data_IF_195436237620
#
_entry.id   IF_195436237620
#
_cell.length_a   1.000
_cell.length_b   1.000
_cell.length_c   1.000
_cell.angle_alpha   90.00
_cell.angle_beta   90.00
_cell.angle_gamma   90.00
#
_symmetry.space_group_name_H-M   'P 1'
#
loop_
_entity.id
_entity.type
_entity.pdbx_description
1 polymer ?
#
# COMPACT_ATOMS: atom_id res chain seq x y z
N UNK A 1 -15.32 1.07 -3.87
CA UNK A 1 -14.85 1.48 -2.45
C UNK A 1 -13.88 1.00 -1.63
N UNK A 2 -12.52 2.41 -1.88
CA UNK A 2 -11.30 2.06 -1.61
C UNK A 2 -11.63 1.27 -0.20
N UNK A 3 -10.70 0.10 0.09
CA UNK A 3 -10.89 -0.55 1.09
C UNK A 3 -9.75 -0.31 2.33
N UNK A 4 -10.52 0.25 3.30
CA UNK A 4 -10.22 1.11 5.03
C UNK A 4 -9.72 0.53 5.54
N UNK A 5 -8.16 0.21 6.33
CA UNK A 5 -7.64 -0.25 6.89
C UNK A 5 -7.37 0.38 8.35
N UNK A 6 -8.25 0.08 9.56
CA UNK A 6 -7.86 1.14 10.69
C UNK A 6 -7.36 0.20 11.69
N UNK A 7 -6.45 0.81 12.23
CA UNK A 7 -5.75 0.25 13.63
C UNK A 7 -6.66 1.03 15.06
N UNK A 8 -7.31 -0.22 15.60
CA UNK A 8 -7.70 0.20 17.14
C UNK A 8 -6.92 0.96 17.96
N UNK A 9 -7.15 2.17 19.06
CA UNK A 9 -5.90 2.63 19.87
C UNK A 9 -6.52 1.31 20.91
N UNK A 10 -5.68 0.55 20.92
CA UNK A 10 -5.13 -0.03 22.55
C UNK A 10 -4.09 0.49 22.88
N UNK A 11 -4.60 1.57 24.17
CA UNK A 11 -3.74 2.22 24.95
C UNK A 11 -2.55 1.13 26.03
N UNK A 12 -1.66 0.65 25.14
CA UNK A 12 -0.38 -0.09 26.08
C UNK A 12 0.73 0.97 26.29
N UNK A 13 0.68 1.33 27.48
CA UNK A 13 1.26 2.01 28.43
C UNK A 13 2.48 0.43 28.45
N UNK A 14 3.44 0.24 27.84
CA UNK A 14 4.16 -0.16 28.34
C UNK A 14 5.51 0.02 26.90
N UNK A 15 7.25 -0.03 28.06
CA UNK A 15 8.19 0.11 27.23
C UNK A 15 8.58 -0.99 26.93
N UNK A 16 8.65 -0.66 25.72
CA UNK A 16 9.77 -2.12 25.33
C UNK A 16 10.95 -1.69 24.67
N UNK A 17 11.86 -2.37 25.50
CA UNK A 17 13.37 -1.92 25.08
C UNK A 17 13.57 -3.07 23.96
N UNK A 18 13.93 -2.72 22.41
CA UNK A 18 14.24 -3.91 21.51
C UNK A 18 15.60 -4.22 21.25
N UNK A 19 16.11 -5.46 21.90
CA UNK A 19 16.63 -6.37 21.79
C UNK A 19 17.16 -6.64 20.80
N UNK A 20 17.34 -6.34 19.66
CA UNK A 20 17.35 -7.00 18.19
C UNK A 20 18.86 -7.96 18.42
N UNK A 21 18.40 -9.37 18.72
CA UNK A 21 19.83 -10.74 18.89
C UNK A 21 20.20 -10.81 17.56
N UNK A 22 20.85 -10.85 16.87
CA UNK A 22 21.22 -11.53 15.41
C UNK A 22 21.10 -12.98 15.51
N UNK A 23 19.98 -13.52 14.50
CA UNK A 23 20.69 -14.64 14.56
C UNK A 23 19.98 -14.62 12.76
N UNK A 24 20.97 -14.12 12.02
CA UNK A 24 20.62 -14.82 10.51
C UNK A 24 21.11 -16.18 10.18
N UNK A 25 20.49 -17.17 10.20
CA UNK A 25 20.47 -18.06 9.44
C UNK A 25 20.38 -18.60 8.02
N UNK A 26 21.96 -19.03 7.99
CA UNK A 26 22.05 -18.43 6.48
C UNK A 26 21.08 -20.36 5.76
N UNK A 27 19.98 -19.73 4.78
CA UNK A 27 19.46 -20.51 3.81
C UNK A 27 20.03 -20.69 2.92
N UNK A 28 20.85 -21.74 2.35
CA UNK A 28 21.50 -22.09 1.30
C UNK A 28 21.61 -21.72 -0.22
N UNK A 29 21.97 -20.52 -0.70
CA UNK A 29 22.01 -20.32 -1.93
C UNK A 29 22.52 -21.50 -3.08
N UNK A 30 20.81 -22.08 -3.43
CA UNK A 30 21.83 -22.60 -4.73
C UNK A 30 20.88 -21.71 -5.80
N UNK A 31 22.05 -21.70 -6.93
CA UNK A 31 22.04 -20.30 -7.95
C UNK A 31 21.19 -20.33 -9.00
N UNK A 32 20.44 -19.59 -9.29
CA UNK A 32 19.62 -18.25 -10.05
C UNK A 32 19.18 -17.66 -9.65
N UNK A 33 19.23 -16.12 -10.22
CA UNK A 33 18.83 -15.08 -9.69
C UNK A 33 17.53 -14.50 -9.57
N UNK A 34 16.44 -15.89 -9.56
CA UNK A 34 14.84 -15.41 -9.53
C UNK A 34 14.54 -15.52 -8.28
N UNK A 35 14.15 -14.62 -7.71
CA UNK A 35 13.42 -14.86 -6.30
C UNK A 35 12.07 -15.54 -6.83
N UNK A 36 11.96 -16.63 -6.18
CA UNK A 36 10.77 -17.55 -6.72
C UNK A 36 9.65 -17.00 -6.18
N UNK A 37 8.86 -17.04 -6.55
CA UNK A 37 7.61 -16.02 -6.42
C UNK A 37 6.43 -16.76 -5.08
N UNK A 38 6.49 -16.05 -3.80
CA UNK A 38 6.05 -16.41 -2.78
C UNK A 38 4.70 -17.30 -3.32
N UNK A 39 4.52 -18.53 -2.36
CA UNK A 39 2.70 -18.79 -2.31
C UNK A 39 1.71 -17.83 -1.74
N UNK A 40 0.55 -17.84 -1.62
CA UNK A 40 -0.36 -16.98 -0.73
C UNK A 40 -0.76 -17.43 0.32
N UNK A 41 -0.27 -18.55 0.98
CA UNK A 41 0.12 -19.29 2.31
C UNK A 41 1.44 -18.85 2.82
N UNK A 42 2.27 -19.10 2.09
CA UNK A 42 3.66 -18.72 2.94
C UNK A 42 3.71 -16.60 2.72
N UNK A 43 2.90 -15.80 2.17
CA UNK A 43 2.68 -14.49 2.24
C UNK A 43 1.71 -14.05 3.29
N UNK A 44 1.15 -14.70 3.85
CA UNK A 44 0.06 -14.84 4.80
C UNK A 44 0.73 -15.59 5.78
N UNK A 45 1.20 -16.43 6.03
CA UNK A 45 1.66 -16.84 7.09
C UNK A 45 2.79 -15.54 7.36
N UNK A 46 3.94 -15.07 6.76
CA UNK A 46 4.50 -13.52 7.40
C UNK A 46 3.90 -12.97 7.77
N UNK A 47 2.68 -12.46 7.50
CA UNK A 47 1.59 -11.69 7.88
C UNK A 47 0.95 -11.78 9.08
N UNK A 48 0.98 -13.04 9.32
CA UNK A 48 0.44 -13.41 10.33
C UNK A 48 1.56 -13.97 11.85
N UNK A 49 2.68 -13.56 10.91
CA UNK A 49 4.03 -13.89 12.00
C UNK A 49 4.35 -12.18 13.13
N UNK A 50 3.76 -11.13 12.22
CA UNK A 50 3.87 -9.95 12.97
C UNK A 50 3.31 -10.27 14.24
N UNK A 51 3.67 -9.36 15.56
CA UNK A 51 3.45 -9.61 17.11
C UNK A 51 2.32 -8.38 16.65
N UNK A 52 1.19 -8.54 17.14
CA UNK A 52 -0.09 -7.44 16.62
C UNK A 52 -1.17 -7.20 15.79
N UNK A 53 -1.57 -6.14 15.86
CA UNK A 53 -2.38 -6.01 14.47
C UNK A 53 -3.59 -6.85 14.18
N UNK A 54 -4.02 -7.81 15.22
CA UNK A 54 -4.91 -8.63 14.92
C UNK A 54 -5.93 -8.39 13.99
N UNK A 55 -6.58 -7.08 14.63
CA UNK A 55 -7.82 -6.54 13.40
C UNK A 55 -7.26 -6.49 11.56
N UNK A 56 -6.17 -5.74 12.14
CA UNK A 56 -5.41 -5.28 10.47
C UNK A 56 -5.56 -6.76 9.82
N UNK A 57 -4.53 -7.84 10.66
CA UNK A 57 -4.48 -9.23 9.86
C UNK A 57 -6.10 -9.96 9.49
N UNK A 58 -6.84 -9.82 10.02
CA UNK A 58 -8.25 -10.54 9.98
C UNK A 58 -8.76 -9.49 8.37
N UNK A 59 -8.93 -8.19 8.47
CA UNK A 59 -9.43 -6.95 7.59
C UNK A 59 -8.54 -7.80 6.06
N UNK A 60 -7.36 -7.93 6.41
CA UNK A 60 -6.40 -8.29 4.95
C UNK A 60 -6.61 -9.99 4.77
N UNK A 61 -7.22 -10.73 5.44
CA UNK A 61 -7.13 -12.17 5.56
C UNK A 61 -8.76 -12.22 4.70
N UNK A 62 -9.64 -11.32 5.36
CA UNK A 62 -10.93 -11.29 4.98
C UNK A 62 -10.77 -10.77 3.10
N UNK A 63 -10.10 -9.88 2.74
CA UNK A 63 -10.10 -8.76 1.59
C UNK A 63 -9.06 -9.64 0.51
N UNK A 64 -8.04 -10.92 1.49
CA UNK A 64 -7.37 -11.32 0.33
C UNK A 64 -8.08 -12.83 -0.06
N UNK A 65 -8.52 -13.33 0.71
CA UNK A 65 -9.75 -14.51 0.69
C UNK A 65 -11.04 -14.02 -0.70
N UNK A 66 -11.33 -12.81 -0.30
CA UNK A 66 -12.27 -12.78 -1.76
C UNK A 66 -11.63 -12.12 -2.50
N UNK A 67 -10.65 -11.56 -2.88
CA UNK A 67 -9.49 -11.36 -3.97
C UNK A 67 -9.84 -13.04 -4.81
N UNK A 68 -9.75 -13.99 -3.81
CA UNK A 68 -8.96 -15.01 -4.44
C UNK A 68 -10.22 -16.28 -5.04
N UNK A 69 -11.59 -15.68 -4.31
CA UNK A 69 -12.65 -16.16 -4.41
C UNK A 69 -12.83 -15.12 -6.05
N UNK A 70 -12.63 -13.92 -6.22
CA UNK A 70 -13.21 -13.36 -7.62
C UNK A 70 -12.38 -13.97 -8.45
N UNK A 71 -10.91 -14.44 -8.18
CA UNK A 71 -9.86 -15.15 -9.29
C UNK A 71 -10.64 -16.50 -9.66
N UNK A 72 -10.84 -16.78 -9.28
CA UNK A 72 -11.64 -18.52 -9.10
C UNK A 72 -12.62 -18.74 -9.70
N UNK A 73 -13.48 -17.28 -9.92
CA UNK A 73 -14.60 -16.88 -10.79
C UNK A 73 -14.24 -16.86 -12.10
N UNK A 74 -13.33 -16.00 -12.22
CA UNK A 74 -12.63 -15.58 -13.60
C UNK A 74 -12.55 -17.04 -14.04
N UNK A 75 -11.66 -17.55 -13.95
CA UNK A 75 -10.69 -19.18 -14.23
C UNK A 75 -11.55 -19.45 -14.52
N UNK A 76 -13.08 -19.52 -13.76
CA UNK A 76 -14.30 -20.84 -14.21
C UNK A 76 -14.73 -19.70 -15.22
N UNK A 77 -14.60 -18.78 -16.31
CA UNK A 77 -15.44 -18.20 -17.48
C UNK A 77 -16.52 -17.36 -16.34
N UNK A 78 -16.56 -16.61 -15.31
CA UNK A 78 -18.02 -15.48 -14.90
C UNK A 78 -16.95 -14.68 -15.09
N UNK A 79 -17.18 -14.00 -16.29
CA UNK A 79 -16.49 -12.80 -16.42
C UNK A 79 -17.74 -11.71 -15.82
N UNK A 80 -16.83 -11.12 -14.87
CA UNK A 80 -17.84 -9.70 -14.49
C UNK A 80 -16.67 -8.91 -15.10
N UNK A 81 -16.78 -7.19 -15.32
CA UNK A 81 -16.00 -6.12 -15.68
C UNK A 81 -15.37 -5.70 -14.27
N UNK A 82 -15.47 -6.48 -13.58
CA UNK A 82 -14.58 -6.11 -12.16
C UNK A 82 -12.76 -6.13 -12.16
N UNK A 83 -12.42 -5.16 -12.61
CA UNK A 83 -11.16 -4.36 -11.98
C UNK A 83 -10.85 -4.46 -10.31
N UNK A 84 -10.40 -5.33 -10.37
CA UNK A 84 -9.79 -5.29 -9.29
C UNK A 84 -9.62 -4.09 -8.51
N UNK A 85 -10.15 -3.53 -7.41
CA UNK A 85 -9.42 -1.95 -7.02
C UNK A 85 -8.81 -2.55 -5.90
N UNK A 86 -7.75 -2.57 -5.76
CA UNK A 86 -5.79 -2.64 -4.96
C UNK A 86 -6.07 -1.69 -3.93
N UNK A 87 -6.83 -0.41 -4.54
CA UNK A 87 -6.40 0.85 -4.01
C UNK A 87 -6.95 1.00 -2.37
N UNK A 88 -5.97 0.96 -1.21
CA UNK A 88 -6.32 0.90 0.11
C UNK A 88 -6.18 2.38 1.02
N UNK A 89 -6.62 2.82 2.22
CA UNK A 89 -6.09 3.77 3.03
C UNK A 89 -5.76 3.06 4.22
N UNK A 90 -4.36 3.45 4.85
CA UNK A 90 -3.94 2.68 5.82
C UNK A 90 -4.40 3.93 7.16
N UNK A 91 -4.82 3.37 8.12
CA UNK A 91 -5.12 4.86 9.15
C UNK A 91 -4.61 4.33 10.56
N UNK A 92 -3.64 4.92 11.07
CA UNK A 92 -2.98 4.15 12.18
C UNK A 92 -1.67 5.61 12.55
N UNK A 93 -1.44 5.53 13.78
CA UNK A 93 -0.32 6.67 14.46
C UNK A 93 0.81 6.20 14.28
N UNK A 94 1.87 7.00 14.30
CA UNK A 94 3.43 6.84 13.92
C UNK A 94 3.49 5.53 14.41
N UNK A 95 4.54 4.69 13.70
CA UNK A 95 5.37 3.68 13.89
C UNK A 95 4.82 2.06 14.21
N UNK A 96 3.59 2.50 13.63
CA UNK A 96 2.21 1.49 13.98
C UNK A 96 2.79 0.08 12.79
N UNK A 97 3.82 0.41 11.91
CA UNK A 97 4.29 -0.79 10.81
C UNK A 97 3.54 -0.64 9.39
N UNK A 98 2.62 0.26 9.23
CA UNK A 98 2.22 0.46 7.93
C UNK A 98 2.43 0.09 6.42
N UNK A 99 4.22 0.42 6.77
CA UNK A 99 4.72 0.17 5.71
C UNK A 99 4.86 -1.04 5.85
N UNK A 100 5.08 -1.59 6.63
CA UNK A 100 5.41 -3.12 7.21
C UNK A 100 4.56 -4.10 6.62
N UNK A 101 3.22 -3.75 6.93
CA UNK A 101 2.03 -4.38 6.68
C UNK A 101 1.65 -3.69 5.20
N UNK A 102 2.33 -2.70 4.20
CA UNK A 102 2.19 -2.63 3.18
C UNK A 102 2.90 -3.94 2.03
N UNK A 103 4.06 -4.01 2.63
CA UNK A 103 4.96 -4.95 2.17
C UNK A 103 4.73 -6.35 1.93
N UNK A 104 3.70 -6.88 2.61
CA UNK A 104 3.10 -8.04 3.51
C UNK A 104 2.12 -7.89 2.38
N UNK A 105 0.98 -7.06 1.86
CA UNK A 105 0.05 -6.68 1.31
C UNK A 105 0.83 -7.16 -0.58
N UNK A 106 1.58 -6.14 -0.83
CA UNK A 106 2.71 -6.87 -2.05
C UNK A 106 2.87 -7.91 -2.19
N UNK A 107 3.11 -8.57 -1.14
CA UNK A 107 3.64 -10.13 -1.58
C UNK A 107 2.29 -10.84 -1.71
N UNK A 108 1.22 -10.47 -0.87
CA UNK A 108 -0.24 -11.62 -1.01
C UNK A 108 -0.42 -11.22 -2.29
N UNK A 109 -0.50 -9.63 -2.89
CA UNK A 109 -1.05 -9.65 -4.12
C UNK A 109 0.16 -9.92 -5.70
N UNK A 110 0.67 -10.40 -5.34
CA UNK A 110 1.63 -10.84 -6.32
C UNK A 110 1.90 -12.92 -6.02
N UNK A 111 1.45 -12.84 -4.86
CA UNK A 111 1.17 -14.06 -4.95
C UNK A 111 -0.14 -14.70 -5.68
N UNK A 112 -1.34 -13.85 -5.40
CA UNK A 112 -2.46 -13.72 -6.16
C UNK A 112 -2.23 -13.61 -8.01
N UNK A 113 -1.25 -13.21 -8.25
CA UNK A 113 -1.03 -12.60 -9.86
C UNK A 113 -2.11 -11.49 -9.99
N UNK A 114 -1.97 -10.71 -8.55
CA UNK A 114 -2.84 -9.58 -9.05
C UNK A 114 -2.04 -8.19 -9.55
N UNK A 115 -0.90 -8.42 -8.62
CA UNK A 115 0.23 -7.68 -9.09
C UNK A 115 1.73 -8.47 -9.51
N UNK A 116 2.43 -7.58 -11.02
CA UNK A 116 3.51 -8.72 -11.67
C UNK A 116 4.53 -8.19 -10.57
N UNK A 117 5.01 -8.16 -9.91
CA UNK A 117 6.25 -7.88 -8.95
C UNK A 117 6.09 -7.74 -7.34
N UNK A 118 4.65 -6.88 -7.00
CA UNK A 118 4.63 -6.70 -5.58
C UNK A 118 5.64 -5.80 -4.92
N UNK A 119 6.70 -5.22 -5.08
CA UNK A 119 7.35 -4.32 -4.08
C UNK A 119 6.87 -3.25 -3.93
N UNK A 120 7.16 -2.21 -3.05
CA UNK A 120 6.46 -0.80 -2.47
C UNK A 120 7.56 -0.09 -2.61
N UNK A 121 6.86 1.10 -3.51
CA UNK A 121 7.61 2.37 -3.79
C UNK A 121 6.66 3.38 -2.71
N UNK A 122 8.14 3.50 -1.83
CA UNK A 122 7.16 4.52 -0.57
C UNK A 122 7.61 5.90 -1.22
N UNK A 123 7.04 6.79 -1.33
CA UNK A 123 6.86 8.34 -1.46
C UNK A 123 6.13 9.09 -0.28
N UNK A 124 6.92 10.58 -0.01
CA UNK A 124 5.60 11.69 0.54
C UNK A 124 5.77 12.68 0.19
N UNK A 125 5.19 13.96 0.34
CA UNK A 125 4.46 14.95 -0.47
C UNK A 125 5.76 15.15 -1.20
N UNK A 126 6.99 15.78 -0.53
CA UNK A 126 8.48 16.37 -1.14
C UNK A 126 8.57 15.02 -2.19
N UNK A 127 8.48 14.41 -2.65
CA UNK A 127 8.82 13.32 -3.65
C UNK A 127 7.73 13.58 -4.86
N UNK A 128 6.46 13.95 -4.59
CA UNK A 128 5.40 14.13 -5.31
C UNK A 128 5.13 15.30 -5.82
N UNK A 129 5.34 16.13 -4.87
CA UNK A 129 5.17 18.04 -5.42
C UNK A 129 6.36 18.62 -5.98
N UNK A 130 5.89 19.16 -7.23
CA UNK A 130 7.55 19.71 -7.50
C UNK A 130 7.26 21.23 -7.22
N UNK A 131 9.10 21.92 -7.22
CA UNK A 131 8.96 23.41 -7.05
C UNK A 131 8.49 24.44 -7.57
N UNK A 132 8.55 23.80 -9.18
CA UNK A 132 7.42 25.17 -10.01
C UNK A 132 6.41 24.57 -10.84
N UNK A 133 5.97 25.36 -11.33
CA UNK A 133 4.74 25.08 -12.24
C UNK A 133 5.44 24.19 -13.24
N UNK A 134 4.20 23.03 -13.57
CA UNK A 134 4.36 21.95 -14.32
C UNK A 134 5.18 20.89 -13.68
N UNK A 135 5.86 21.10 -12.86
CA UNK A 135 7.00 19.85 -12.53
C UNK A 135 6.21 18.79 -11.82
N UNK A 136 4.96 19.02 -11.00
CA UNK A 136 4.40 17.70 -10.21
C UNK A 136 3.78 16.67 -11.06
N UNK A 137 3.13 16.97 -12.29
CA UNK A 137 2.19 15.82 -13.11
C UNK A 137 3.80 14.86 -13.03
N UNK A 138 4.77 15.00 -13.96
CA UNK A 138 6.17 14.12 -14.38
C UNK A 138 6.35 14.07 -12.88
N UNK A 139 6.94 14.37 -12.01
CA UNK A 139 7.07 13.86 -10.60
C UNK A 139 6.15 12.44 -10.34
N UNK A 140 5.01 12.79 -9.80
CA UNK A 140 3.86 11.88 -9.71
C UNK A 140 3.82 10.58 -10.94
N UNK A 141 3.85 11.12 -12.08
CA UNK A 141 4.15 9.70 -13.23
C UNK A 141 5.13 9.43 -13.01
N UNK A 142 6.46 9.31 -12.78
CA UNK A 142 7.71 9.10 -12.20
C UNK A 142 7.42 8.15 -11.42
N UNK A 143 6.59 8.75 -9.92
CA UNK A 143 6.59 7.78 -9.33
C UNK A 143 5.89 6.19 -8.64
N UNK A 144 4.53 6.54 -10.10
CA UNK A 144 3.71 5.54 -10.02
C UNK A 144 4.39 4.76 -11.14
N UNK A 145 5.07 4.98 -12.38
CA UNK A 145 6.26 4.24 -12.98
C UNK A 145 6.79 3.44 -12.38
N UNK A 146 7.55 3.95 -11.33
CA UNK A 146 8.64 2.85 -10.52
C UNK A 146 7.96 2.16 -9.41
N UNK A 147 5.96 2.31 -9.25
CA UNK A 147 5.95 1.38 -8.62
C UNK A 147 5.40 0.52 -9.25
N UNK A 148 5.06 0.43 -10.32
CA UNK A 148 4.59 -0.19 -11.42
C UNK A 148 4.69 -1.69 -11.39
N UNK A 149 3.89 -3.06 -11.19
CA UNK A 149 3.78 -4.03 -10.46
C UNK A 149 3.85 -4.44 -9.26
N UNK A 150 3.85 -3.30 -8.72
CA UNK A 150 3.87 -3.07 -7.05
C UNK A 150 2.90 -2.40 -6.41
N UNK A 151 3.36 -1.59 -4.67
CA UNK A 151 2.47 -1.02 -4.15
C UNK A 151 2.53 0.82 -4.29
N UNK A 152 1.92 1.60 -4.66
CA UNK A 152 2.66 2.89 -4.25
C UNK A 152 2.52 3.54 -2.95
N UNK A 153 3.02 3.74 -2.21
CA UNK A 153 3.01 3.89 -0.88
C UNK A 153 3.56 5.25 -0.39
N UNK A 154 2.26 6.07 0.02
CA UNK A 154 2.09 7.75 -0.13
C UNK A 154 1.99 7.79 1.31
N UNK A 155 3.36 7.98 2.14
CA UNK A 155 3.51 8.49 3.61
C UNK A 155 2.44 9.48 4.03
N UNK A 156 1.57 9.72 5.14
CA UNK A 156 1.47 10.81 5.42
C UNK A 156 0.51 11.89 3.98
N UNK A 157 -0.10 11.00 3.50
CA UNK A 157 -0.90 11.60 2.33
C UNK A 157 -1.94 13.10 2.85
N UNK A 158 -2.30 13.10 3.90
CA UNK A 158 -3.19 14.54 4.17
C UNK A 158 -2.07 15.79 4.16
N UNK A 159 -1.22 15.57 3.70
CA UNK A 159 -0.19 16.68 3.49
C UNK A 159 -0.31 17.08 2.57
N UNK A 160 -0.69 15.95 1.37
CA UNK A 160 -1.13 16.41 -0.03
C UNK A 160 -2.12 17.88 -0.07
N UNK A 161 -2.97 17.75 1.21
CA UNK A 161 -3.99 18.60 1.58
C UNK A 161 -3.73 19.97 1.66
N UNK A 162 -2.54 19.79 2.50
CA UNK A 162 -2.24 21.07 2.89
C UNK A 162 -1.67 22.20 2.19
N UNK A 163 -2.58 23.19 2.32
CA UNK A 163 -1.96 24.66 0.81
C UNK A 163 -1.16 25.18 1.68
N UNK A 164 0.32 25.00 0.42
CA UNK A 164 1.06 26.06 0.84
C UNK A 164 1.07 27.26 1.11
N UNK A 165 1.96 28.22 1.90
CA UNK A 165 1.80 29.47 1.85
C UNK A 165 1.85 30.25 0.81
N UNK A 166 2.08 29.65 -0.66
CA UNK A 166 1.93 30.89 -1.55
C UNK A 166 0.85 30.77 -2.17
N UNK A 167 -0.28 30.29 -1.98
CA UNK A 167 -1.81 29.97 -2.43
C UNK A 167 -1.71 28.91 -3.71
N UNK A 168 -0.40 28.00 -3.96
CA UNK A 168 -0.87 26.82 -5.10
C UNK A 168 -0.92 25.60 -4.70
N UNK A 169 -1.71 25.22 -4.99
CA UNK A 169 -2.33 24.07 -4.88
C UNK A 169 -1.40 23.04 -5.33
N UNK A 170 -0.36 22.33 -5.37
CA UNK A 170 0.37 21.47 -6.22
C UNK A 170 -0.31 20.17 -5.41
N UNK A 171 -0.31 19.96 -4.11
CA UNK A 171 -0.73 18.90 -3.78
C UNK A 171 -2.45 18.44 -4.14
N UNK A 172 -2.92 19.25 -4.69
CA UNK A 172 -4.31 18.84 -5.74
C UNK A 172 -4.08 18.66 -6.83
N UNK A 173 -2.90 19.21 -7.34
CA UNK A 173 -2.29 18.33 -9.49
C UNK A 173 -1.84 16.69 -8.72
N UNK A 174 -1.32 16.84 -7.32
CA UNK A 174 -0.58 15.22 -7.67
C UNK A 174 -2.16 13.95 -7.20
N UNK A 175 -3.05 14.81 -6.59
CA UNK A 175 -3.79 13.81 -6.07
C UNK A 175 -4.86 13.78 -7.63
N UNK A 176 -5.41 14.75 -8.39
CA UNK A 176 -5.81 14.58 -9.67
C UNK A 176 -5.18 13.26 -10.45
N UNK A 177 -4.01 13.49 -10.51
CA UNK A 177 -3.30 12.43 -11.23
C UNK A 177 -3.39 10.91 -10.75
N UNK A 178 -3.52 10.83 -9.41
CA UNK A 178 -3.31 9.34 -8.81
C UNK A 178 -5.08 9.02 -8.76
N UNK A 179 -5.97 10.09 -8.91
CA UNK A 179 -7.67 9.57 -8.80
C UNK A 179 -7.07 9.11 -10.25
N UNK A 180 -7.24 9.80 -11.50
CA UNK A 180 -7.06 9.92 -13.07
C UNK A 180 -6.39 8.36 -12.91
N UNK A 181 -5.28 7.95 -12.83
CA UNK A 181 -4.66 6.48 -12.65
C UNK A 181 -5.36 5.65 -12.07
N UNK A 182 -6.21 5.53 -11.02
CA UNK A 182 -7.29 4.91 -9.58
C UNK A 182 -8.45 4.34 -10.92
N UNK A 183 -8.35 5.26 -12.03
CA UNK A 183 -9.98 5.43 -12.19
C UNK A 183 -9.64 4.60 -14.04
N UNK A 184 -8.51 5.32 -14.62
CA UNK A 184 -8.06 5.08 -15.85
C UNK A 184 -7.20 4.77 -16.31
N UNK A 185 -6.17 4.53 -14.99
CA UNK A 185 -4.58 3.44 -15.31
C UNK A 185 -4.85 2.25 -16.10
N UNK A 186 -3.50 2.12 -16.60
CA UNK A 186 -2.64 0.24 -17.12
C UNK A 186 -3.50 -0.39 -16.27
N UNK A 187 -4.17 -0.52 -15.01
CA UNK A 187 -3.76 -1.60 -13.73
C UNK A 187 -2.17 -1.66 -13.52
N UNK A 188 -2.01 -2.53 -12.92
CA UNK A 188 -0.75 -3.54 -12.20
C UNK A 188 -0.20 -2.30 -11.47
N UNK A 189 -0.84 -1.52 -10.58
CA UNK A 189 -0.50 -1.27 -9.47
C UNK A 189 -1.84 -1.08 -8.34
N UNK A 190 -1.18 -0.64 -6.96
CA UNK A 190 -2.15 -0.71 -5.72
C UNK A 190 -1.87 0.66 -5.13
N UNK A 191 -2.50 1.94 -4.99
CA UNK A 191 -2.03 2.98 -4.61
C UNK A 191 -2.57 2.55 -2.89
N UNK A 192 -1.25 2.86 -2.19
CA UNK A 192 -1.86 3.23 -0.76
C UNK A 192 -1.65 4.34 -0.17
N UNK A 193 -2.61 4.74 0.65
CA UNK A 193 -2.98 6.30 1.35
C UNK A 193 -2.60 5.72 2.77
N UNK A 194 -1.69 6.09 3.40
CA UNK A 194 -1.23 6.16 4.69
C UNK A 194 -1.06 7.34 5.70
N UNK A 195 -1.75 7.27 6.84
CA UNK A 195 -1.38 8.04 7.05
C UNK A 195 -2.29 8.42 9.00
N UNK A 196 -2.37 9.40 10.06
CA UNK A 196 -2.52 9.79 11.07
C UNK A 196 -4.26 9.31 10.54
N UNK A 197 -5.49 8.65 11.59
CA UNK A 197 -6.74 8.19 11.77
C UNK A 197 -7.45 10.01 11.06
N UNK A 198 -6.82 10.50 12.65
CA UNK A 198 -8.46 12.05 12.19
C UNK A 198 -7.53 12.68 10.84
N UNK A 199 -6.96 13.45 10.50
CA UNK A 199 -6.17 13.59 9.05
C UNK A 199 -6.35 12.75 8.19
N UNK A 200 -6.09 11.58 7.98
CA UNK A 200 -6.99 10.81 7.14
C UNK A 200 -8.56 10.58 6.74
N UNK A 201 -9.04 10.83 7.54
CA UNK A 201 -11.17 11.12 7.74
C UNK A 201 -10.77 12.65 7.38
N UNK A 202 -10.46 13.34 7.14
CA UNK A 202 -10.30 15.07 6.89
C UNK A 202 -10.08 14.89 4.84
N UNK A 203 -8.99 14.16 4.96
CA UNK A 203 -8.55 13.75 3.35
C UNK A 203 -9.15 13.14 2.21
N UNK A 204 -9.78 11.75 3.20
CA UNK A 204 -10.18 10.96 2.42
C UNK A 204 -11.91 11.60 2.12
N UNK A 205 -12.45 12.67 2.87
CA UNK A 205 -13.95 13.44 3.07
C UNK A 205 -13.62 14.57 1.74
N UNK A 206 -12.78 14.97 1.56
CA UNK A 206 -12.70 16.25 1.00
C UNK A 206 -12.14 15.61 -1.00
N UNK A 207 -11.66 14.23 -1.04
CA UNK A 207 -11.54 13.79 -2.32
C UNK A 207 -12.07 12.45 -2.08
#
# INVERSE_FOLDING_TARGET
>A
VPFVVAQEEEALEGKMSFNIGNKLERVATTNSGAIAKPTFEEASAELNALIGLEAVKKQIDEFSTYLKFLKIREEKGFKEDNTFNLHTAFLGNPGTGKTTVAKMLGKIYYSLDLLTKGHVHEVGRVDLVGEYIGQTAPKVKKAIDKARGGILFIDEAYALSDRGDDGKDFGKEVIEVLLKEMSDGEGDIAIVFAGYPKEMQGFISSN
#
